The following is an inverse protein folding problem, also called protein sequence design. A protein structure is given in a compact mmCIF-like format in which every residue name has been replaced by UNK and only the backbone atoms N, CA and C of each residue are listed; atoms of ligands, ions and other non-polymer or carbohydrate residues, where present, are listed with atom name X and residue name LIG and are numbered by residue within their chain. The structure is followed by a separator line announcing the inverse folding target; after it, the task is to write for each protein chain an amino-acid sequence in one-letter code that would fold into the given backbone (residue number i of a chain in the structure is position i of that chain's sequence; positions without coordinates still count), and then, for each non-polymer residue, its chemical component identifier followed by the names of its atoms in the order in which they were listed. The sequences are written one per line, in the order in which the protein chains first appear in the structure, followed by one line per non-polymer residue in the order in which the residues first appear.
data_IF_380391356691
#
_entry.id   IF_380391356691
#
_cell.length_a   1.000
_cell.length_b   1.000
_cell.length_c   1.000
_cell.angle_alpha   90.00
_cell.angle_beta   90.00
_cell.angle_gamma   90.00
#
_symmetry.space_group_name_H-M   'P 1'
#
loop_
_entity.id
_entity.type
_entity.pdbx_description
1 polymer ?
#
# COMPACT_ATOMS: atom_id res chain seq x y z
N UNK A 1 -2.71 -6.87 46.57
CA UNK A 1 -1.66 -7.79 45.30
C UNK A 1 -1.45 -6.42 44.42
N UNK A 2 -0.18 -7.24 44.54
CA UNK A 2 0.51 -5.63 43.18
C UNK A 2 -0.26 -5.98 41.66
N UNK A 3 -0.59 -4.86 41.10
CA UNK A 3 -1.23 -5.02 39.78
C UNK A 3 -0.53 -5.39 38.98
N UNK A 4 -0.37 -6.03 37.44
CA UNK A 4 0.22 -6.43 36.71
C UNK A 4 0.98 -5.09 35.80
N UNK A 5 2.17 -4.91 35.23
CA UNK A 5 1.85 -4.33 34.10
C UNK A 5 1.22 -3.99 32.91
N UNK A 6 0.80 -2.82 32.23
CA UNK A 6 -0.39 -3.09 31.13
C UNK A 6 0.89 -3.52 30.20
N UNK A 7 0.02 -4.14 29.23
CA UNK A 7 0.35 -5.17 28.28
C UNK A 7 0.72 -3.84 27.39
N UNK A 8 2.29 -4.12 26.48
CA UNK A 8 2.31 -3.05 25.86
C UNK A 8 1.24 -2.93 24.12
N UNK A 9 0.58 -2.13 23.95
CA UNK A 9 -0.25 -2.10 22.74
C UNK A 9 0.49 -2.10 21.58
N UNK A 10 0.81 -3.35 21.06
CA UNK A 10 1.48 -4.16 19.91
C UNK A 10 0.17 -3.20 18.73
N UNK A 11 0.59 -2.25 18.03
CA UNK A 11 -0.51 -1.73 16.90
C UNK A 11 -0.35 -3.14 16.00
N UNK A 12 -1.12 -3.90 15.75
CA UNK A 12 -1.16 -4.73 14.63
C UNK A 12 -0.44 -3.86 13.35
N UNK A 13 0.44 -4.16 12.77
CA UNK A 13 0.90 -4.08 11.36
C UNK A 13 -0.29 -4.12 10.22
N UNK A 14 -0.40 -2.92 10.16
CA UNK A 14 -1.44 -2.20 8.85
C UNK A 14 -1.59 -2.91 7.62
N UNK A 15 -1.18 -4.53 7.67
CA UNK A 15 -1.63 -4.92 6.24
C UNK A 15 -0.67 -4.62 5.23
N UNK A 16 -0.02 -3.09 5.05
CA UNK A 16 0.42 -2.99 4.19
C UNK A 16 1.29 -3.84 3.06
N UNK A 17 2.60 -4.24 3.89
CA UNK A 17 3.47 -4.97 2.64
C UNK A 17 1.95 -6.40 2.19
N UNK A 18 1.46 -6.85 2.93
CA UNK A 18 0.70 -8.03 2.63
C UNK A 18 -0.41 -7.59 1.07
N UNK A 19 -0.67 -6.11 1.33
CA UNK A 19 -1.81 -5.47 0.45
C UNK A 19 -0.61 -5.52 -1.02
N UNK A 20 0.64 -4.64 -0.54
CA UNK A 20 1.84 -4.58 -1.24
C UNK A 20 1.99 -5.55 -2.07
N UNK A 21 2.35 -6.84 -1.79
CA UNK A 21 3.13 -8.38 -2.38
C UNK A 21 1.51 -8.65 -3.32
N UNK A 22 -0.01 -8.23 -3.26
CA UNK A 22 -1.03 -8.62 -3.56
C UNK A 22 -1.09 -7.97 -5.26
N UNK A 23 -0.65 -6.49 -4.42
CA UNK A 23 -1.11 -5.86 -6.08
C UNK A 23 0.18 -5.85 -6.98
N UNK A 24 1.55 -6.43 -6.47
CA UNK A 24 2.55 -6.86 -7.50
C UNK A 24 1.93 -7.87 -8.07
N UNK A 25 1.56 -9.42 -7.46
CA UNK A 25 1.25 -10.43 -8.00
C UNK A 25 0.21 -9.91 -8.84
N UNK A 26 -0.94 -9.34 -8.91
CA UNK A 26 -1.72 -9.57 -9.88
C UNK A 26 -1.46 -8.46 -11.37
N UNK A 27 -0.81 -7.86 -10.87
CA UNK A 27 0.11 -6.81 -11.78
C UNK A 27 0.90 -7.41 -12.90
N UNK A 28 1.88 -8.76 -12.22
CA UNK A 28 2.56 -9.47 -12.86
C UNK A 28 1.57 -10.63 -13.72
N UNK A 29 0.84 -11.00 -13.24
CA UNK A 29 -0.49 -11.98 -13.82
C UNK A 29 -1.53 -11.70 -15.16
N UNK A 30 -1.52 -9.76 -15.24
CA UNK A 30 -1.78 -8.99 -15.83
C UNK A 30 -1.26 -8.90 -17.07
N UNK A 31 0.26 -8.88 -16.71
CA UNK A 31 1.12 -8.86 -17.91
C UNK A 31 0.92 -10.40 -18.79
N UNK A 32 1.82 -11.28 -18.15
CA UNK A 32 1.47 -12.61 -18.11
C UNK A 32 0.31 -12.67 -19.15
N UNK A 33 -0.47 -12.52 -18.73
CA UNK A 33 -1.99 -12.64 -19.48
C UNK A 33 -1.73 -12.08 -21.12
N UNK A 34 -1.65 -10.75 -20.89
CA UNK A 34 -1.47 -10.30 -22.26
C UNK A 34 -0.06 -10.22 -22.99
N UNK A 35 0.72 -10.96 -22.50
CA UNK A 35 1.98 -11.66 -23.28
C UNK A 35 1.06 -12.85 -23.89
N UNK A 36 0.02 -13.83 -23.30
CA UNK A 36 -0.65 -14.76 -23.70
C UNK A 36 -1.62 -14.45 -25.53
N UNK A 37 -1.85 -13.38 -25.39
CA UNK A 37 -2.42 -12.67 -26.63
C UNK A 37 -1.53 -12.42 -27.68
N UNK A 38 -0.22 -12.59 -27.17
CA UNK A 38 0.20 -12.30 -28.80
C UNK A 38 0.08 -13.75 -29.55
N UNK A 39 -0.79 -14.10 -29.89
CA UNK A 39 -1.28 -15.17 -31.07
C UNK A 39 -0.66 -14.24 -32.47
N UNK A 40 0.07 -15.33 -33.61
CA UNK A 40 0.60 -14.38 -34.63
C UNK A 40 -0.59 -14.53 -35.64
N UNK A 41 -0.53 -13.41 -36.29
CA UNK A 41 -1.54 -12.88 -36.99
C UNK A 41 -2.89 -13.67 -37.65
N UNK A 42 -3.98 -13.59 -37.06
CA UNK A 42 -5.48 -13.62 -37.59
C UNK A 42 -5.95 -12.06 -37.90
N UNK A 43 -6.78 -12.66 -39.11
CA UNK A 43 -7.17 -11.42 -39.89
C UNK A 43 -8.03 -10.53 -38.95
N UNK A 44 -8.59 -11.03 -37.86
CA UNK A 44 -9.64 -10.37 -36.63
C UNK A 44 -8.69 -9.69 -35.37
N UNK A 45 -7.53 -10.38 -35.55
CA UNK A 45 -6.78 -9.69 -33.88
C UNK A 45 -6.51 -8.25 -33.86
N UNK A 46 -6.65 -7.54 -34.99
CA UNK A 46 -6.77 -5.94 -34.70
C UNK A 46 -7.40 -5.65 -34.27
N UNK A 47 -8.47 -6.01 -34.39
CA UNK A 47 -10.30 -5.72 -33.71
C UNK A 47 -10.37 -6.45 -32.70
N UNK A 48 -10.04 -7.89 -32.09
CA UNK A 48 -9.82 -8.11 -31.16
C UNK A 48 -8.97 -7.30 -30.42
N UNK A 49 -8.06 -7.15 -30.45
CA UNK A 49 -6.76 -5.99 -29.95
C UNK A 49 -7.58 -4.89 -29.64
N UNK A 50 -7.82 -4.65 -30.40
CA UNK A 50 -8.43 -3.12 -29.89
C UNK A 50 -9.72 -3.11 -28.54
N UNK A 51 -10.36 -4.05 -29.27
CA UNK A 51 -11.44 -4.02 -27.83
C UNK A 51 -10.92 -4.75 -26.89
N UNK A 52 -9.95 -5.45 -26.98
CA UNK A 52 -9.51 -5.90 -25.70
C UNK A 52 -8.58 -4.64 -24.77
N UNK A 53 -7.86 -3.97 -25.49
CA UNK A 53 -6.93 -2.69 -25.16
C UNK A 53 -8.26 -1.48 -24.59
N UNK A 54 -9.21 -1.46 -25.28
CA UNK A 54 -10.50 -0.37 -25.13
C UNK A 54 -11.40 -1.09 -23.39
N UNK A 55 -11.50 -2.44 -23.42
CA UNK A 55 -11.77 -2.47 -22.34
C UNK A 55 -10.85 -2.89 -21.03
N UNK A 56 -9.96 -2.97 -21.07
CA UNK A 56 -8.82 -2.55 -20.37
C UNK A 56 -8.80 -1.21 -20.13
N UNK A 57 -8.94 -0.26 -20.51
CA UNK A 57 -7.94 1.09 -20.65
C UNK A 57 -8.66 1.61 -19.00
N UNK A 58 -10.53 1.39 -19.00
CA UNK A 58 -10.74 1.95 -17.67
C UNK A 58 -10.57 1.39 -16.58
N UNK A 59 -10.15 0.16 -16.80
CA UNK A 59 -9.12 -0.98 -15.21
C UNK A 59 -8.19 -0.21 -15.30
N UNK A 60 -6.90 0.12 -16.09
CA UNK A 60 -6.12 0.41 -16.44
C UNK A 60 -5.77 2.23 -15.48
N UNK A 61 -6.75 2.57 -16.07
CA UNK A 61 -6.78 3.84 -15.26
C UNK A 61 -7.33 3.94 -13.84
N UNK A 62 -8.31 3.25 -13.90
CA UNK A 62 -8.84 2.65 -12.21
C UNK A 62 -7.76 2.61 -11.41
N UNK A 63 -6.68 1.68 -12.06
CA UNK A 63 -5.68 1.09 -11.54
C UNK A 63 -3.94 2.03 -10.68
N UNK A 64 -4.54 2.78 -11.77
CA UNK A 64 -3.42 3.96 -11.29
C UNK A 64 -4.04 5.63 -10.59
N UNK A 65 -5.31 5.69 -10.61
CA UNK A 65 -6.00 6.26 -9.78
C UNK A 65 -5.97 5.29 -8.04
N UNK A 66 -6.16 4.49 -7.64
CA UNK A 66 -6.07 3.38 -6.91
C UNK A 66 -4.73 3.94 -6.50
N UNK A 67 -3.48 3.80 -7.40
CA UNK A 67 -1.64 3.44 -6.69
C UNK A 67 -1.47 5.28 -6.19
N UNK A 68 -2.42 6.13 -6.71
CA UNK A 68 -1.50 7.38 -6.76
C UNK A 68 -2.38 7.59 -4.91
N UNK A 69 -4.01 7.12 -4.50
CA UNK A 69 -4.57 7.35 -3.77
C UNK A 69 -3.81 6.06 -2.33
N UNK A 70 -2.82 5.36 -3.20
CA UNK A 70 -2.26 4.57 -1.92
C UNK A 70 -1.05 5.27 -1.32
N UNK A 71 -0.74 5.75 -2.45
CA UNK A 71 1.03 6.66 -2.35
C UNK A 71 0.50 7.84 -1.43
N UNK A 72 -0.55 8.64 -1.72
CA UNK A 72 -1.18 9.71 -0.66
C UNK A 72 -1.38 9.20 0.62
N UNK A 73 -2.19 8.01 0.63
CA UNK A 73 -2.16 7.87 2.50
C UNK A 73 -1.16 7.40 2.72
N UNK A 74 -0.07 6.21 2.14
CA UNK A 74 1.09 6.00 2.80
C UNK A 74 2.10 7.12 3.33
N UNK A 75 1.95 8.51 2.64
CA UNK A 75 2.79 9.73 2.52
C UNK A 75 1.85 10.12 3.88
N UNK A 76 0.72 10.12 4.30
CA UNK A 76 0.47 11.23 5.48
C UNK A 76 0.20 9.64 6.75
N UNK A 77 0.35 8.43 6.26
CA UNK A 77 0.92 7.98 7.62
C UNK A 77 1.96 7.94 8.09
N UNK A 78 3.02 7.97 7.22
CA UNK A 78 4.27 8.07 7.56
C UNK A 78 4.42 9.71 8.01
N UNK A 79 4.12 10.71 7.82
CA UNK A 79 4.20 12.33 8.20
C UNK A 79 3.43 11.91 9.89
N UNK A 80 2.33 11.31 9.69
CA UNK A 80 1.31 11.22 11.25
C UNK A 80 2.64 10.14 12.35
N UNK A 81 3.13 9.27 11.65
CA UNK A 81 4.62 8.42 12.53
C UNK A 81 5.31 9.24 13.03
N UNK A 82 5.86 10.24 12.17
CA UNK A 82 7.36 10.91 12.50
C UNK A 82 6.82 12.36 13.82
N UNK A 83 5.32 12.56 13.00
CA UNK A 83 4.46 13.18 14.78
C UNK A 83 4.97 12.65 15.71
N UNK A 84 4.03 11.49 16.07
CA UNK A 84 3.96 10.74 17.16
C UNK A 84 5.00 10.20 17.86
N UNK A 85 6.14 9.82 17.11
CA UNK A 85 7.68 9.83 17.45
C UNK A 85 8.38 11.21 18.54
N UNK A 86 7.68 11.87 17.33
CA UNK A 86 8.49 13.36 18.07
C UNK A 86 7.72 14.06 19.47
N UNK A 87 6.52 13.71 19.43
CA UNK A 87 5.38 13.96 20.85
C UNK A 87 5.99 13.07 21.71
N UNK A 88 6.43 11.68 21.32
CA UNK A 88 7.01 10.69 22.55
C UNK A 88 8.06 10.60 22.88
N UNK A 89 8.89 11.20 22.45
CA UNK A 89 10.83 11.77 22.27
C UNK A 89 10.45 13.15 23.21
N UNK A 90 9.89 13.89 23.25
CA UNK A 90 9.25 15.31 23.85
C UNK A 90 8.93 14.75 25.72
N UNK A 91 7.49 14.02 25.73
CA UNK A 91 7.07 13.61 26.79
C UNK A 91 8.25 12.68 27.93
N UNK A 92 8.75 11.92 26.77
CA UNK A 92 10.40 11.21 27.58
C UNK A 92 11.30 12.18 28.10
N UNK A 93 11.31 13.17 27.74
CA UNK A 93 12.05 14.06 27.99
C UNK A 93 11.93 14.73 29.20
N UNK A 94 10.63 15.37 28.92
CA UNK A 94 9.81 16.07 30.23
C UNK A 94 10.20 14.77 31.82
N UNK A 95 9.64 13.89 30.90
CA UNK A 95 9.51 12.90 32.57
C UNK A 95 10.94 12.96 33.03
N UNK A 96 11.43 12.57 31.88
CA UNK A 96 13.14 12.30 32.58
C UNK A 96 13.57 13.60 33.28
N UNK A 97 13.34 14.87 33.31
CA UNK A 97 13.77 16.08 33.76
C UNK A 97 12.87 16.11 35.46
N UNK A 98 11.39 15.69 35.13
CA UNK A 98 11.02 15.77 36.37
C UNK A 98 11.17 14.63 37.84
N UNK A 99 11.70 13.59 37.07
CA UNK A 99 12.06 12.44 37.65
C UNK A 99 13.39 12.56 38.43
N UNK A 100 14.33 13.13 37.90
CA UNK A 100 15.43 13.39 38.35
C UNK A 100 15.90 14.40 39.69
N UNK A 101 14.99 14.62 39.70
CA UNK A 101 14.56 15.86 41.13
C UNK A 101 14.42 14.51 42.48
#
# INVERSE_FOLDING_TARGET
MPTPPPVPCLAAPFGITRARDQVLTATDDAARAAAALGTPDLPWSGQARHAYDDATAEVRAALLRLDGTLESCLTGLDALTVLAETDVASLRAELAAVGGA
#
